data_IF_585454798581
#
_entry.id   IF_585454798581
#
_cell.length_a   1.000
_cell.length_b   1.000
_cell.length_c   1.000
_cell.angle_alpha   90.00
_cell.angle_beta   90.00
_cell.angle_gamma   90.00
#
_symmetry.space_group_name_H-M   'P 1'
#
loop_
_entity.id
_entity.type
_entity.pdbx_description
1 polymer ?
#
# COMPACT_ATOMS: atom_id res chain seq x y z
N UNK A 1 -22.03 -22.97 -43.66
CA UNK A 1 -20.61 -23.24 -42.83
C UNK A 1 -20.85 -22.66 -41.08
N UNK A 2 -21.06 -24.12 -40.67
CA UNK A 2 -21.43 -24.09 -39.22
C UNK A 2 -19.88 -24.31 -38.60
N UNK A 3 -20.55 -23.02 -37.22
CA UNK A 3 -19.00 -23.00 -36.17
C UNK A 3 -19.85 -23.45 -34.92
N UNK A 4 -20.14 -24.66 -34.62
CA UNK A 4 -20.11 -25.34 -33.80
C UNK A 4 -20.00 -24.56 -31.98
N UNK A 5 -21.01 -24.66 -31.45
CA UNK A 5 -21.41 -24.76 -29.71
C UNK A 5 -20.64 -25.33 -28.84
N UNK A 6 -19.18 -25.20 -28.47
CA UNK A 6 -18.47 -25.67 -27.50
C UNK A 6 -17.37 -24.57 -26.95
N UNK A 7 -17.93 -24.17 -26.01
CA UNK A 7 -16.50 -23.96 -24.85
C UNK A 7 -17.27 -24.40 -23.38
N UNK A 8 -17.38 -24.95 -23.01
CA UNK A 8 -18.25 -25.35 -22.26
C UNK A 8 -17.94 -24.52 -21.01
N UNK A 9 -19.06 -24.32 -20.14
CA UNK A 9 -19.02 -23.86 -18.50
C UNK A 9 -17.79 -24.57 -17.52
N UNK A 10 -17.46 -23.45 -17.71
CA UNK A 10 -15.93 -23.99 -17.09
C UNK A 10 -16.70 -24.24 -15.58
N UNK A 11 -16.90 -25.91 -14.90
CA UNK A 11 -16.86 -26.19 -13.67
C UNK A 11 -15.38 -25.23 -12.31
N UNK A 12 -16.14 -24.30 -12.20
CA UNK A 12 -15.09 -23.76 -10.81
C UNK A 12 -14.27 -25.54 -9.72
N UNK A 13 -14.11 -25.51 -10.47
CA UNK A 13 -13.18 -26.66 -9.07
C UNK A 13 -12.94 -26.23 -7.76
N UNK A 14 -13.97 -26.73 -6.73
CA UNK A 14 -13.62 -26.47 -5.46
C UNK A 14 -11.82 -26.67 -4.99
N UNK A 15 -10.69 -25.24 -5.14
CA UNK A 15 -10.24 -25.64 -5.15
C UNK A 15 -8.68 -24.71 -5.87
N UNK A 16 -8.77 -24.40 -7.08
CA UNK A 16 -8.31 -23.22 -7.16
C UNK A 16 -7.96 -22.23 -6.64
N UNK A 17 -6.67 -21.93 -6.12
CA UNK A 17 -6.35 -20.74 -5.35
C UNK A 17 -6.10 -19.76 -6.12
N UNK A 18 -6.88 -18.51 -5.75
CA UNK A 18 -6.75 -17.57 -6.55
C UNK A 18 -5.39 -16.66 -6.84
N UNK A 19 -5.55 -16.49 -8.51
CA UNK A 19 -4.21 -16.08 -8.62
C UNK A 19 -3.46 -14.88 -7.62
N UNK A 20 -2.22 -14.95 -7.29
CA UNK A 20 -2.11 -14.12 -7.02
C UNK A 20 -1.91 -12.55 -7.06
N UNK A 21 -1.96 -11.24 -6.42
CA UNK A 21 -1.70 -9.68 -6.83
C UNK A 21 0.03 -9.63 -6.71
N UNK A 22 0.40 -9.27 -8.00
CA UNK A 22 1.40 -8.31 -8.31
C UNK A 22 1.39 -6.96 -8.19
N UNK A 23 2.16 -5.99 -6.90
CA UNK A 23 1.71 -5.23 -7.17
C UNK A 23 3.29 -3.87 -7.14
N UNK A 24 2.81 -3.45 -8.21
CA UNK A 24 4.43 -2.15 -8.25
C UNK A 24 4.22 -0.56 -7.80
N UNK A 25 4.87 -0.36 -6.69
CA UNK A 25 5.40 0.86 -6.12
C UNK A 25 6.36 1.63 -7.28
N UNK A 26 6.04 2.96 -7.43
CA UNK A 26 7.44 3.74 -8.36
C UNK A 26 7.42 4.94 -7.29
N UNK A 27 8.49 5.44 -6.63
CA UNK A 27 8.69 5.72 -5.58
C UNK A 27 8.51 5.48 -4.07
N UNK A 28 9.18 5.60 -3.22
CA UNK A 28 9.11 5.28 -1.84
C UNK A 28 9.47 6.55 -0.89
N UNK A 29 8.76 7.64 -1.09
CA UNK A 29 8.73 8.85 -0.08
C UNK A 29 7.36 8.47 0.41
N UNK A 30 7.36 9.29 1.29
CA UNK A 30 6.05 9.54 2.17
C UNK A 30 4.60 9.23 1.54
N UNK A 31 4.27 9.77 0.44
CA UNK A 31 3.21 8.84 -0.26
C UNK A 31 2.75 7.68 -0.59
N UNK A 32 4.18 6.83 -1.13
CA UNK A 32 4.21 5.71 -1.53
C UNK A 32 4.46 4.51 -0.16
N UNK A 33 5.06 4.90 1.18
CA UNK A 33 5.01 4.51 1.78
C UNK A 33 3.81 4.32 2.76
N UNK A 34 3.06 5.42 2.68
CA UNK A 34 1.72 5.60 3.08
C UNK A 34 0.49 4.27 1.86
N UNK A 35 0.91 4.12 0.89
CA UNK A 35 0.15 3.08 0.24
C UNK A 35 0.95 1.87 0.24
N UNK A 36 2.06 1.47 0.55
CA UNK A 36 2.43 0.17 1.21
C UNK A 36 2.11 -0.18 2.40
N UNK A 37 2.00 0.76 3.61
CA UNK A 37 1.18 0.59 4.67
C UNK A 37 -0.14 0.43 4.56
N UNK A 38 -1.02 0.64 3.85
CA UNK A 38 -2.64 0.64 3.43
C UNK A 38 -2.46 -0.59 2.92
N UNK A 39 -1.42 -1.24 2.38
CA UNK A 39 -1.86 -2.88 1.15
C UNK A 39 -1.70 -3.43 2.35
N UNK A 40 -0.65 -3.25 3.08
CA UNK A 40 -0.36 -4.02 4.42
C UNK A 40 -1.31 -4.36 5.14
N UNK A 41 -2.46 -3.14 5.64
CA UNK A 41 -3.33 -3.20 6.68
C UNK A 41 -4.57 -3.82 6.14
N UNK A 42 -4.54 -3.66 4.18
CA UNK A 42 -5.64 -4.43 3.88
C UNK A 42 -5.28 -5.88 3.62
N UNK A 43 -4.24 -6.38 3.56
CA UNK A 43 -3.72 -7.56 3.09
C UNK A 43 -4.42 -8.97 4.12
N UNK A 44 -4.66 -8.60 5.34
CA UNK A 44 -5.42 -9.40 6.34
C UNK A 44 -6.33 -9.98 5.79
N UNK A 45 -7.37 -9.26 5.13
CA UNK A 45 -8.41 -9.09 4.90
C UNK A 45 -8.67 -10.06 3.46
N UNK A 46 -7.40 -10.82 2.96
CA UNK A 46 -7.59 -11.44 1.49
C UNK A 46 -6.94 -12.72 1.73
N UNK A 47 -7.50 -13.66 1.55
CA UNK A 47 -6.54 -15.49 1.04
C UNK A 47 -5.46 -15.17 -0.24
N UNK A 48 -5.13 -13.70 -1.01
CA UNK A 48 -4.37 -13.87 -1.68
C UNK A 48 -3.58 -13.66 -1.71
N UNK A 49 -1.93 -14.42 -2.29
CA UNK A 49 -0.33 -14.01 -2.06
C UNK A 49 -0.63 -12.32 -2.52
N UNK A 50 0.30 -11.66 -1.92
CA UNK A 50 0.14 -10.02 -2.32
C UNK A 50 1.45 -9.96 -2.55
N UNK A 51 2.25 -9.85 -3.42
CA UNK A 51 3.70 -9.24 -3.75
C UNK A 51 3.98 -8.19 -3.83
N UNK A 52 4.50 -7.34 -3.11
CA UNK A 52 4.99 -5.57 -3.58
C UNK A 52 6.36 -5.62 -3.54
N UNK A 53 6.06 -5.32 -5.40
CA UNK A 53 8.04 -4.47 -5.78
C UNK A 53 7.74 -2.79 -5.47
N UNK A 54 9.02 -2.63 -4.88
CA UNK A 54 8.85 -1.08 -4.07
C UNK A 54 10.32 -0.39 -5.20
N UNK A 55 9.83 0.47 -6.59
CA UNK A 55 10.88 0.83 -6.98
C UNK A 55 11.19 2.63 -6.50
N UNK A 56 12.70 2.61 -5.89
CA UNK A 56 13.18 4.07 -5.68
C UNK A 56 14.71 3.82 -5.88
N UNK A 57 14.86 4.84 -6.60
CA UNK A 57 16.50 5.02 -6.76
C UNK A 57 16.96 6.04 -5.44
N UNK A 58 16.68 6.38 -4.62
CA UNK A 58 16.57 7.01 -3.13
C UNK A 58 16.24 6.20 -1.80
N UNK A 59 16.86 6.63 -0.68
CA UNK A 59 16.04 5.99 0.36
C UNK A 59 15.10 6.28 0.45
N UNK A 60 14.37 4.86 1.06
CA UNK A 60 12.73 4.83 1.35
C UNK A 60 12.37 5.68 2.76
N UNK A 61 11.41 6.77 2.79
CA UNK A 61 10.65 7.31 3.64
C UNK A 61 11.18 8.78 3.34
N UNK A 62 12.26 9.40 3.64
CA UNK A 62 12.40 10.64 3.98
C UNK A 62 11.58 11.38 2.39
N UNK A 63 12.09 10.79 1.43
CA UNK A 63 11.38 11.57 -0.30
C UNK A 63 12.13 12.76 -0.14
N UNK A 64 11.83 13.92 -0.20
CA UNK A 64 12.64 15.05 -0.59
C UNK A 64 13.14 15.41 0.79
N UNK A 65 12.71 15.23 1.98
CA UNK A 65 12.95 15.49 3.27
C UNK A 65 14.59 14.68 3.51
N UNK A 66 15.78 15.39 3.19
CA UNK A 66 16.85 14.56 4.34
C UNK A 66 16.61 15.28 5.61
N UNK A 67 17.69 14.51 6.46
CA UNK A 67 18.12 14.63 7.71
C UNK A 67 19.07 15.75 8.05
N UNK A 68 19.81 16.26 7.03
CA UNK A 68 20.97 17.16 6.37
C UNK A 68 20.31 18.46 5.78
N UNK A 69 19.07 18.68 5.92
CA UNK A 69 18.59 19.58 4.94
C UNK A 69 18.71 20.96 5.61
N UNK A 70 19.36 21.99 4.92
CA UNK A 70 18.69 23.30 5.54
C UNK A 70 17.69 23.70 6.77
N UNK A 71 18.34 24.29 7.46
CA UNK A 71 16.68 24.34 9.00
C UNK A 71 16.13 25.36 7.88
N UNK A 72 15.96 26.56 7.19
CA UNK A 72 14.93 27.09 6.65
C UNK A 72 13.95 26.12 5.84
N UNK A 73 13.93 25.17 5.33
CA UNK A 73 13.01 23.84 4.60
C UNK A 73 12.11 23.36 5.35
N UNK A 74 11.75 24.04 6.34
CA UNK A 74 10.63 23.11 7.24
C UNK A 74 9.44 23.21 6.51
N UNK A 75 8.49 21.80 6.93
CA UNK A 75 7.45 21.78 6.38
C UNK A 75 6.91 22.35 7.29
N UNK A 76 5.41 22.93 6.74
CA UNK A 76 4.06 23.92 6.73
C UNK A 76 3.21 22.91 7.72
N UNK A 77 3.06 21.77 7.76
CA UNK A 77 2.32 20.93 8.33
C UNK A 77 2.90 20.94 10.06
N UNK A 78 2.10 20.91 10.42
CA UNK A 78 1.96 20.58 12.37
C UNK A 78 2.59 18.90 12.53
N UNK A 79 3.52 18.79 13.13
CA UNK A 79 4.27 17.37 13.45
C UNK A 79 2.99 16.55 13.70
N UNK A 80 2.12 16.79 14.63
CA UNK A 80 0.94 15.77 15.17
C UNK A 80 0.11 15.52 14.12
N UNK A 81 0.03 16.43 13.06
CA UNK A 81 -1.02 15.94 12.15
C UNK A 81 0.13 15.35 10.91
N UNK A 82 1.01 14.68 11.21
CA UNK A 82 1.80 13.61 10.30
C UNK A 82 1.93 12.33 10.90
N UNK A 83 0.81 10.98 10.54
CA UNK A 83 1.37 9.76 10.94
C UNK A 83 1.21 8.68 9.75
N UNK A 84 2.53 7.45 9.96
CA UNK A 84 2.57 6.39 8.84
C UNK A 84 1.04 5.90 9.34
N UNK A 85 0.59 5.78 10.56
CA UNK A 85 -0.78 4.83 10.85
C UNK A 85 -1.87 5.45 10.58
N UNK A 86 -2.84 4.42 9.90
CA UNK A 86 -4.10 4.92 9.52
C UNK A 86 -4.99 5.06 10.06
N UNK A 87 -5.88 6.42 10.07
CA UNK A 87 -7.25 6.32 10.34
C UNK A 87 -8.10 5.58 10.35
N UNK A 88 -9.73 5.48 10.26
CA UNK A 88 -10.53 4.23 10.22
C UNK A 88 -11.18 4.91 8.51
N UNK A 89 -11.18 6.39 8.69
CA UNK A 89 -11.70 6.47 7.51
C UNK A 89 -10.58 6.45 6.03
N UNK A 90 -9.14 6.50 6.11
CA UNK A 90 -7.92 5.91 5.45
C UNK A 90 -8.50 4.26 5.03
N UNK A 91 -9.32 3.85 5.36
CA UNK A 91 -9.39 2.07 5.37
C UNK A 91 -10.54 2.09 5.25
N UNK A 92 -11.76 2.88 4.87
CA UNK A 92 -13.03 2.44 4.60
C UNK A 92 -13.66 2.03 5.67
N UNK A 93 -13.74 2.48 6.18
CA UNK A 93 -13.98 1.66 8.16
C UNK A 93 -13.59 0.37 8.84
N UNK A 94 -12.33 0.03 7.80
CA UNK A 94 -11.34 -1.26 8.70
C UNK A 94 -10.56 -0.77 9.69
N UNK A 95 -10.14 -1.52 10.79
CA UNK A 95 -9.16 -0.91 11.66
C UNK A 95 -7.84 -1.44 10.92
N UNK A 96 -6.67 -0.37 10.86
CA UNK A 96 -5.26 -0.50 10.52
C UNK A 96 -4.69 -0.65 11.38
N UNK A 97 -3.26 -0.59 11.82
CA UNK A 97 -2.98 -0.84 13.20
C UNK A 97 -2.52 0.66 13.83
N UNK A 98 -2.24 0.83 14.70
CA UNK A 98 -2.21 2.34 15.72
C UNK A 98 -0.78 2.30 15.68
N UNK A 99 -0.79 3.57 16.18
CA UNK A 99 0.50 3.89 16.49
C UNK A 99 0.92 5.57 16.72
N UNK A 100 1.92 5.98 16.74
CA UNK A 100 2.30 7.29 17.38
C UNK A 100 2.47 7.78 16.07
N UNK A 101 2.07 9.71 16.15
CA UNK A 101 1.98 10.37 15.44
C UNK A 101 3.98 11.31 15.25
N UNK A 102 4.12 11.96 14.24
CA UNK A 102 5.06 12.38 13.87
C UNK A 102 5.87 13.47 15.05
N UNK A 103 4.97 14.05 15.84
CA UNK A 103 5.33 14.42 17.18
C UNK A 103 5.64 13.62 18.37
N UNK A 104 5.00 12.57 18.47
CA UNK A 104 5.08 11.52 19.40
C UNK A 104 6.59 10.51 19.25
N UNK A 105 7.16 10.40 18.05
CA UNK A 105 8.24 9.60 17.94
C UNK A 105 9.02 10.61 18.27
#
# INVERSE_FOLDING_TARGET
>A
MELSAALAAEKLSPGAEKPGISIGIVGCGSRGLTVLERICALAVNTARRIEVNVFDPQAPGPGLHAVDQPEYLMLNTVASQISMFPDTAALDGKVGRQGPDFYEW
#
